data_IF_931256610212
#
_entry.id   IF_931256610212
#
_cell.length_a   1.000
_cell.length_b   1.000
_cell.length_c   1.000
_cell.angle_alpha   90.00
_cell.angle_beta   90.00
_cell.angle_gamma   90.00
#
_symmetry.space_group_name_H-M   'P 1'
#
loop_
_entity.id
_entity.type
_entity.pdbx_description
1 polymer ?
#
# COMPACT_ATOMS: atom_id res chain seq x y z
N UNK A 1 -20.63 -40.74 53.84
CA UNK A 1 -19.36 -39.71 53.30
C UNK A 1 -19.38 -40.40 52.02
N UNK A 2 -19.82 -39.96 50.99
CA UNK A 2 -19.37 -40.48 49.54
C UNK A 2 -19.18 -39.30 48.45
N UNK A 3 -17.64 -39.09 48.30
CA UNK A 3 -16.80 -37.75 47.95
C UNK A 3 -17.32 -38.13 46.04
N UNK A 4 -18.49 -37.59 45.61
CA UNK A 4 -18.15 -37.75 44.03
C UNK A 4 -17.81 -36.56 43.65
N UNK A 5 -16.24 -36.99 43.02
CA UNK A 5 -15.36 -35.90 42.69
C UNK A 5 -15.90 -35.82 41.04
N UNK A 6 -16.78 -34.79 40.55
CA UNK A 6 -16.56 -33.87 39.50
C UNK A 6 -15.53 -33.83 38.80
N UNK A 7 -14.70 -34.62 38.18
CA UNK A 7 -13.54 -34.39 37.15
C UNK A 7 -14.09 -33.78 36.01
N UNK A 8 -14.80 -32.91 35.87
CA UNK A 8 -14.98 -32.14 34.23
C UNK A 8 -13.46 -31.86 33.97
N UNK A 9 -12.89 -32.79 33.11
CA UNK A 9 -12.06 -32.31 32.17
C UNK A 9 -12.66 -31.87 30.99
N UNK A 10 -12.83 -30.54 30.99
CA UNK A 10 -13.12 -29.73 29.81
C UNK A 10 -12.01 -29.03 29.23
N UNK A 11 -11.24 -30.43 28.78
CA UNK A 11 -10.18 -30.15 27.47
C UNK A 11 -10.96 -29.83 26.61
N UNK A 12 -11.73 -28.47 26.10
CA UNK A 12 -12.55 -28.37 24.99
C UNK A 12 -10.76 -27.74 24.47
N UNK A 13 -10.92 -28.64 23.07
CA UNK A 13 -9.38 -27.66 22.32
C UNK A 13 -10.22 -25.96 22.65
N UNK A 14 -8.70 -25.01 22.60
CA UNK A 14 -9.42 -23.64 22.44
C UNK A 14 -9.95 -23.53 21.10
N UNK A 15 -10.78 -22.77 21.03
CA UNK A 15 -11.29 -22.65 19.84
C UNK A 15 -10.37 -21.47 18.86
N UNK A 16 -10.25 -21.93 17.59
CA UNK A 16 -9.69 -21.23 17.05
C UNK A 16 -9.45 -19.56 17.07
N UNK A 17 -10.71 -18.94 17.12
CA UNK A 17 -10.97 -17.56 17.24
C UNK A 17 -10.15 -16.88 18.44
N UNK A 18 -10.38 -17.89 19.66
CA UNK A 18 -9.72 -17.21 20.69
C UNK A 18 -8.03 -16.93 20.79
N UNK A 19 -7.07 -17.63 19.44
CA UNK A 19 -6.05 -17.92 19.05
C UNK A 19 -5.51 -16.36 18.04
N UNK A 20 -6.46 -15.86 17.29
CA UNK A 20 -6.21 -15.10 16.76
C UNK A 20 -5.83 -13.82 17.04
N UNK A 21 -4.39 -13.28 16.70
CA UNK A 21 -3.82 -12.59 17.47
C UNK A 21 -3.71 -10.88 16.84
N UNK A 22 -4.70 -10.28 17.82
CA UNK A 22 -5.16 -8.42 17.40
C UNK A 22 -4.43 -7.84 16.07
N UNK A 23 -2.69 -8.18 15.51
CA UNK A 23 -2.04 -7.50 15.25
C UNK A 23 -1.63 -8.13 14.15
N UNK A 24 -2.07 -9.39 14.11
CA UNK A 24 -2.34 -10.08 12.52
C UNK A 24 -3.55 -9.31 12.00
N UNK A 25 -4.52 -8.91 12.58
CA UNK A 25 -5.75 -8.59 11.75
C UNK A 25 -5.37 -6.94 11.26
N UNK A 26 -5.16 -6.35 12.30
CA UNK A 26 -4.81 -5.38 11.97
C UNK A 26 -3.65 -5.13 10.83
N UNK A 27 -2.76 -5.75 10.79
CA UNK A 27 -1.44 -5.84 10.02
C UNK A 27 -1.99 -5.94 8.26
N UNK A 28 -3.17 -7.34 8.45
CA UNK A 28 -3.75 -7.68 7.42
C UNK A 28 -4.90 -6.74 6.71
N UNK A 29 -5.10 -5.67 7.47
CA UNK A 29 -6.07 -5.00 7.27
C UNK A 29 -5.56 -3.37 6.40
N UNK A 30 -3.72 -3.10 7.10
CA UNK A 30 -3.62 -2.31 6.35
C UNK A 30 -2.83 -2.57 5.37
N UNK A 31 -2.02 -3.98 5.03
CA UNK A 31 -2.08 -4.37 3.72
C UNK A 31 -2.86 -4.92 2.78
N UNK A 32 -3.87 -5.25 3.24
CA UNK A 32 -5.51 -4.88 2.21
C UNK A 32 -5.60 -3.60 1.45
N UNK A 33 -5.38 -2.31 2.29
CA UNK A 33 -5.47 -1.18 1.76
C UNK A 33 -4.58 -1.12 0.45
N UNK A 34 -3.28 -1.06 1.34
CA UNK A 34 -2.02 -0.93 0.14
C UNK A 34 -2.39 -1.60 -1.44
N UNK A 35 -3.00 -3.34 -0.91
CA UNK A 35 -3.38 -3.84 -2.05
C UNK A 35 -4.01 -2.86 -3.21
N UNK A 36 -5.52 -2.48 -2.31
CA UNK A 36 -6.28 -1.54 -3.05
C UNK A 36 -5.87 -0.43 -3.79
N UNK A 37 -4.97 0.08 -3.02
CA UNK A 37 -4.54 1.82 -3.43
C UNK A 37 -3.71 1.31 -4.67
N UNK A 38 -2.40 0.27 -4.28
CA UNK A 38 -1.82 -0.07 -5.52
C UNK A 38 -2.29 -0.16 -6.80
N UNK A 39 -3.26 -1.13 -6.24
CA UNK A 39 -4.30 -1.58 -7.69
C UNK A 39 -4.98 -0.58 -8.80
N UNK A 40 -5.38 0.19 -7.69
CA UNK A 40 -6.05 1.52 -8.15
C UNK A 40 -5.51 2.53 -8.95
N UNK A 41 -4.07 2.77 -8.38
CA UNK A 41 -2.81 3.60 -8.97
C UNK A 41 -2.49 2.89 -10.32
N UNK A 42 -2.17 1.52 -10.42
CA UNK A 42 -1.93 0.82 -11.31
C UNK A 42 -2.80 1.08 -12.39
N UNK A 43 -4.05 0.73 -12.26
CA UNK A 43 -4.88 0.69 -13.16
C UNK A 43 -5.05 2.26 -14.07
N UNK A 44 -5.60 3.48 -13.00
CA UNK A 44 -5.16 4.65 -12.97
C UNK A 44 -4.22 5.34 -13.99
N UNK A 45 -2.83 4.74 -13.98
CA UNK A 45 -1.98 4.82 -14.83
C UNK A 45 -1.69 4.49 -16.13
N UNK A 46 -1.72 3.07 -15.88
CA UNK A 46 -1.84 2.29 -17.28
C UNK A 46 -3.07 2.86 -17.96
N UNK A 47 -4.26 3.61 -17.85
CA UNK A 47 -5.36 3.93 -18.28
C UNK A 47 -4.76 4.92 -19.19
N UNK A 48 -4.51 6.53 -18.21
CA UNK A 48 -3.94 7.42 -18.64
C UNK A 48 -2.62 7.23 -19.43
N UNK A 49 -1.80 6.65 -19.16
CA UNK A 49 -0.62 6.31 -20.21
C UNK A 49 -1.14 6.02 -21.83
N UNK A 50 -2.18 5.15 -21.60
CA UNK A 50 -2.61 4.65 -23.07
C UNK A 50 -3.65 5.77 -23.24
N UNK A 51 -3.87 6.73 -22.87
CA UNK A 51 -4.48 7.75 -23.43
C UNK A 51 -3.72 8.69 -23.98
N UNK A 52 -2.19 8.84 -24.27
CA UNK A 52 -1.22 9.59 -24.79
C UNK A 52 -1.75 11.39 -24.31
N UNK A 53 -2.71 11.61 -23.90
CA UNK A 53 -2.92 13.06 -23.28
C UNK A 53 -1.71 13.57 -22.21
N UNK A 54 -0.76 14.46 -22.00
CA UNK A 54 -0.10 15.29 -21.38
C UNK A 54 -0.57 16.14 -21.12
N UNK A 55 -0.80 16.88 -19.81
CA UNK A 55 -1.25 18.18 -19.49
C UNK A 55 0.15 18.93 -19.91
N UNK A 56 -0.35 20.33 -20.02
CA UNK A 56 0.82 21.25 -20.01
C UNK A 56 0.71 21.93 -18.34
N UNK A 57 1.72 21.38 -17.64
CA UNK A 57 1.71 22.21 -16.05
C UNK A 57 2.13 23.33 -15.73
N UNK A 58 2.23 24.01 -17.24
CA UNK A 58 2.65 25.36 -17.54
C UNK A 58 1.63 26.34 -17.26
N UNK A 59 0.68 26.00 -18.48
CA UNK A 59 -0.76 26.16 -18.75
C UNK A 59 -1.90 26.26 -17.90
N UNK A 60 -1.40 24.84 -16.96
CA UNK A 60 -2.74 24.38 -15.39
C UNK A 60 -2.15 25.88 -14.87
N UNK A 61 -1.28 25.58 -14.33
CA UNK A 61 -0.24 26.75 -13.05
C UNK A 61 -0.98 28.23 -13.42
N UNK A 62 -0.76 28.93 -14.67
CA UNK A 62 -1.06 30.04 -15.15
C UNK A 62 -2.90 30.02 -14.89
N UNK A 63 -3.46 29.23 -15.24
CA UNK A 63 -4.76 29.10 -15.01
C UNK A 63 -5.27 29.08 -13.87
N UNK A 64 -4.73 28.06 -13.03
CA UNK A 64 -5.23 28.07 -11.29
C UNK A 64 -4.83 29.02 -10.72
N UNK A 65 -3.64 30.13 -11.06
CA UNK A 65 -2.70 31.69 -10.56
C UNK A 65 -4.21 32.20 -10.85
N UNK A 66 -5.08 32.37 -11.74
CA UNK A 66 -5.47 33.16 -12.25
C UNK A 66 -6.41 33.05 -11.51
N UNK A 67 -7.50 32.19 -10.79
CA UNK A 67 -8.21 31.46 -10.13
C UNK A 67 -8.32 32.19 -8.63
N UNK A 68 -6.80 32.74 -7.88
CA UNK A 68 -7.01 32.85 -6.96
C UNK A 68 -6.61 31.87 -5.93
N UNK A 69 -6.70 30.46 -5.53
CA UNK A 69 -6.78 29.69 -4.45
C UNK A 69 -5.46 29.26 -4.69
N UNK A 70 -4.74 29.46 -3.23
CA UNK A 70 -3.59 29.06 -3.32
C UNK A 70 -3.55 27.28 -3.24
N UNK A 71 -4.71 27.00 -2.00
CA UNK A 71 -5.15 25.53 -2.41
C UNK A 71 -5.26 24.69 -3.29
N UNK A 72 -6.11 25.62 -4.18
CA UNK A 72 -6.71 24.51 -5.72
C UNK A 72 -5.26 25.35 -6.75
N UNK A 73 -4.74 25.71 -6.36
CA UNK A 73 -3.23 26.13 -7.50
C UNK A 73 -2.23 24.90 -7.44
N UNK A 74 -2.14 24.94 -5.85
CA UNK A 74 -1.37 23.55 -5.39
C UNK A 74 -1.65 21.99 -5.73
N UNK A 75 -3.12 21.86 -5.60
CA UNK A 75 -3.68 20.04 -6.15
C UNK A 75 -3.67 20.54 -7.68
N UNK A 76 -4.22 21.50 -8.59
CA UNK A 76 -4.11 21.15 -9.80
C UNK A 76 -2.37 20.86 -10.56
N UNK A 77 -1.71 22.04 -9.92
CA UNK A 77 -0.15 21.79 -10.62
C UNK A 77 0.21 19.94 -9.80
N UNK A 78 0.05 20.31 -8.64
CA UNK A 78 0.68 18.46 -8.21
C UNK A 78 0.22 17.38 -9.26
N UNK A 79 -1.02 17.32 -9.46
CA UNK A 79 -1.93 16.35 -10.48
C UNK A 79 -1.44 16.53 -12.38
N UNK A 80 -1.09 18.03 -12.62
CA UNK A 80 -0.49 17.81 -13.78
C UNK A 80 0.72 17.80 -13.65
N UNK A 81 1.46 18.06 -12.83
CA UNK A 81 3.33 17.83 -13.21
C UNK A 81 3.03 16.33 -12.68
N UNK A 82 2.41 15.43 -12.16
CA UNK A 82 2.72 13.87 -11.91
C UNK A 82 2.19 13.39 -13.20
N UNK A 83 1.17 13.42 -13.72
CA UNK A 83 0.56 13.43 -14.87
C UNK A 83 1.51 13.40 -16.16
N UNK A 84 2.06 14.41 -15.95
CA UNK A 84 3.27 15.13 -17.51
C UNK A 84 4.46 14.25 -17.31
N UNK A 85 5.04 14.25 -15.79
CA UNK A 85 5.94 13.39 -15.37
C UNK A 85 5.69 11.88 -15.69
N UNK A 86 4.59 11.19 -15.29
CA UNK A 86 4.60 9.59 -16.01
C UNK A 86 4.73 9.81 -17.40
N UNK A 87 3.95 10.82 -18.20
CA UNK A 87 4.03 10.63 -19.54
C UNK A 87 5.51 10.95 -20.41
N UNK A 88 6.36 11.31 -19.33
CA UNK A 88 7.93 11.46 -20.32
C UNK A 88 8.77 10.17 -20.03
N UNK A 89 8.24 9.48 -19.25
CA UNK A 89 8.99 7.91 -18.63
C UNK A 89 7.52 6.72 -18.57
N UNK A 90 7.21 6.76 -19.71
CA UNK A 90 6.05 5.99 -20.53
C UNK A 90 7.01 4.44 -20.19
N UNK A 91 7.88 4.39 -21.07
CA UNK A 91 8.62 3.14 -21.03
C UNK A 91 8.79 2.37 -20.19
N UNK A 92 8.79 2.89 -18.40
CA UNK A 92 9.56 2.80 -17.78
C UNK A 92 8.09 2.39 -16.87
N UNK A 93 6.87 3.74 -16.70
CA UNK A 93 5.83 4.01 -15.92
C UNK A 93 5.13 2.64 -16.44
N UNK A 94 4.63 2.54 -17.46
CA UNK A 94 3.40 1.46 -18.16
C UNK A 94 4.28 -0.15 -17.73
N UNK A 95 4.99 -0.68 -17.56
CA UNK A 95 5.31 -2.06 -17.35
C UNK A 95 5.12 -1.98 -16.25
N UNK A 96 5.40 -1.34 -15.06
CA UNK A 96 5.44 -0.87 -13.54
C UNK A 96 4.17 -0.70 -13.07
N UNK A 97 3.24 -0.06 -13.86
CA UNK A 97 1.51 -0.12 -13.75
C UNK A 97 1.11 -1.17 -13.90
N UNK A 98 1.66 -1.90 -14.82
CA UNK A 98 1.01 -3.24 -14.63
C UNK A 98 1.22 -4.83 -13.73
N UNK A 99 2.55 -4.22 -13.27
CA UNK A 99 2.48 -4.72 -11.71
C UNK A 99 2.00 -4.08 -10.58
N UNK A 100 2.03 -3.31 -10.58
CA UNK A 100 1.15 -2.97 -9.56
C UNK A 100 -0.31 -3.16 -9.45
N UNK A 101 -0.85 -3.26 -10.61
CA UNK A 101 -2.12 -3.73 -10.93
C UNK A 101 -2.11 -5.04 -10.19
N UNK A 102 -1.44 -6.00 -10.86
CA UNK A 102 -1.05 -7.50 -10.55
C UNK A 102 -0.54 -8.03 -8.93
N UNK A 103 0.64 -7.14 -8.56
CA UNK A 103 0.99 -7.50 -7.31
C UNK A 103 -0.19 -6.98 -6.32
N UNK A 104 -0.76 -5.92 -6.27
CA UNK A 104 -1.60 -5.12 -5.63
C UNK A 104 -3.34 -5.85 -5.38
N UNK A 105 -3.61 -6.33 -6.77
CA UNK A 105 -4.78 -7.21 -6.53
C UNK A 105 -4.65 -8.48 -6.23
N UNK A 106 -3.40 -9.39 -6.44
CA UNK A 106 -3.15 -10.42 -5.55
C UNK A 106 -3.01 -9.81 -3.39
N UNK A 107 -2.04 -9.29 -3.10
CA UNK A 107 -2.06 -8.60 -2.28
C UNK A 107 -3.34 -8.43 -1.21
N UNK A 108 -4.66 -7.49 -2.09
CA UNK A 108 -5.50 -7.71 -2.24
C UNK A 108 -6.56 -9.55 -1.25
N UNK A 109 -6.23 -9.79 -3.01
CA UNK A 109 -6.44 -11.67 -2.23
C UNK A 109 -6.09 -12.30 -0.86
N UNK A 110 -4.74 -12.17 -1.12
CA UNK A 110 -3.86 -12.66 0.08
C UNK A 110 -4.19 -12.14 1.10
N UNK A 111 -4.76 -10.86 1.66
CA UNK A 111 -4.98 -10.48 2.75
C UNK A 111 -6.18 -11.43 3.43
N UNK A 112 -7.47 -11.01 2.15
CA UNK A 112 -8.35 -11.52 2.32
C UNK A 112 -8.09 -13.09 3.02
N UNK A 113 -8.01 -13.63 2.32
CA UNK A 113 -7.75 -15.43 2.58
C UNK A 113 -7.18 -15.19 3.79
N UNK A 114 -6.44 -14.67 4.43
CA UNK A 114 -5.57 -14.16 5.89
C UNK A 114 -6.93 -13.97 6.73
N UNK A 115 -7.51 -12.64 6.44
CA UNK A 115 -8.38 -12.60 7.25
C UNK A 115 -9.41 -13.29 7.33
N UNK A 116 -9.85 -14.34 6.57
CA UNK A 116 -10.79 -15.41 6.44
C UNK A 116 -10.37 -16.66 7.17
N UNK A 117 -9.11 -16.89 7.64
CA UNK A 117 -8.25 -17.58 8.41
C UNK A 117 -8.55 -19.03 7.27
N UNK A 118 -8.69 -19.04 5.84
CA UNK A 118 -7.81 -20.37 5.51
C UNK A 118 -6.83 -21.42 5.47
N UNK A 119 -7.40 -22.32 5.76
CA UNK A 119 -5.72 -23.29 5.89
C UNK A 119 -4.92 -23.10 4.82
N UNK A 120 -3.78 -23.50 5.03
CA UNK A 120 -2.39 -23.05 3.95
C UNK A 120 -1.66 -21.83 3.26
N UNK A 121 -2.72 -20.97 3.95
CA UNK A 121 -2.64 -19.46 3.24
C UNK A 121 -1.53 -18.87 3.86
N UNK A 122 -0.75 -18.95 4.72
CA UNK A 122 0.29 -18.79 5.62
C UNK A 122 1.80 -18.25 4.41
N UNK A 123 1.79 -19.34 3.86
CA UNK A 123 3.20 -19.38 3.31
C UNK A 123 2.71 -18.88 1.61
N UNK A 124 2.04 -18.48 1.53
CA UNK A 124 1.24 -17.89 0.16
C UNK A 124 1.25 -16.68 0.46
N UNK A 125 0.30 -16.30 1.63
CA UNK A 125 0.53 -14.68 2.00
C UNK A 125 1.69 -13.88 2.04
N UNK A 126 3.22 -14.87 2.66
CA UNK A 126 4.19 -14.42 3.53
C UNK A 126 5.24 -14.44 1.65
N UNK A 127 4.63 -15.01 0.42
CA UNK A 127 5.18 -14.88 -0.79
C UNK A 127 4.44 -13.79 -1.06
N UNK A 128 3.34 -13.18 -1.29
CA UNK A 128 2.97 -12.25 -1.79
C UNK A 128 3.61 -10.74 -1.11
N UNK A 129 3.32 -10.89 0.20
CA UNK A 129 4.28 -9.86 1.01
C UNK A 129 5.54 -9.57 0.21
N UNK A 130 6.22 -10.83 0.23
CA UNK A 130 7.74 -10.56 -0.18
C UNK A 130 8.02 -9.72 -1.72
N UNK A 131 7.24 -10.54 -2.63
CA UNK A 131 7.02 -10.20 -3.67
C UNK A 131 6.22 -8.33 -3.76
N UNK A 132 5.63 -8.38 -3.27
CA UNK A 132 5.41 -7.03 -2.67
C UNK A 132 6.26 -5.87 -2.04
N UNK A 133 6.76 -6.42 -1.46
CA UNK A 133 8.26 -5.71 -0.85
C UNK A 133 9.20 -5.37 -1.67
N UNK A 134 9.60 -6.35 -2.13
CA UNK A 134 10.65 -6.77 -3.42
C UNK A 134 10.00 -5.65 -4.79
N UNK A 135 8.96 -5.57 -5.57
CA UNK A 135 8.45 -4.92 -6.03
C UNK A 135 8.38 -3.47 -5.87
N UNK A 136 7.95 -3.38 -4.45
CA UNK A 136 8.19 -1.81 -4.09
C UNK A 136 9.63 -1.06 -4.36
N UNK A 137 10.50 -1.53 -3.71
CA UNK A 137 11.63 -1.12 -4.03
C UNK A 137 12.63 -1.09 -5.13
N UNK A 138 11.95 -1.85 -5.91
CA UNK A 138 12.05 -2.05 -7.85
C UNK A 138 11.60 -0.76 -8.43
N UNK A 139 10.06 -0.10 -7.80
CA UNK A 139 9.62 0.58 -8.16
C UNK A 139 10.03 1.82 -7.86
N UNK A 140 10.26 2.16 -6.81
CA UNK A 140 10.71 3.03 -6.54
C UNK A 140 11.97 3.52 -6.60
N UNK A 141 13.34 2.12 -7.14
CA UNK A 141 14.35 2.51 -7.25
C UNK A 141 13.94 3.09 -9.12
N UNK A 142 13.31 2.41 -10.09
CA UNK A 142 13.36 2.62 -11.27
C UNK A 142 12.76 3.95 -11.59
N UNK A 143 11.75 4.59 -10.75
CA UNK A 143 10.73 5.64 -10.94
C UNK A 143 11.56 7.07 -10.34
N UNK A 144 13.04 6.72 -10.11
CA UNK A 144 13.41 8.25 -9.62
C UNK A 144 13.40 9.19 -10.50
N UNK A 145 13.80 8.87 -11.85
CA UNK A 145 13.47 9.82 -13.13
C UNK A 145 12.26 10.53 -13.14
N UNK A 146 11.26 9.78 -13.04
CA UNK A 146 9.58 10.12 -12.82
C UNK A 146 9.67 11.48 -11.41
N UNK A 147 9.45 10.67 -10.45
CA UNK A 147 10.01 12.04 -9.44
C UNK A 147 11.10 12.95 -9.03
N UNK A 148 12.21 13.03 -9.76
CA UNK A 148 12.87 13.97 -10.19
C UNK A 148 11.99 15.16 -11.51
N UNK A 149 11.50 14.54 -12.23
CA UNK A 149 11.19 15.47 -12.92
C UNK A 149 9.66 16.00 -12.30
N UNK A 150 8.63 15.34 -11.39
CA UNK A 150 7.70 15.75 -11.17
C UNK A 150 7.88 17.23 -9.94
N UNK A 151 9.07 16.88 -9.14
CA UNK A 151 9.94 18.16 -8.03
C UNK A 151 10.18 19.11 -8.70
N UNK A 152 10.97 18.73 -10.49
CA UNK A 152 11.26 19.87 -10.54
C UNK A 152 10.00 20.47 -11.42
N UNK A 153 9.31 20.45 -11.73
CA UNK A 153 7.90 20.60 -12.90
C UNK A 153 7.21 21.92 -11.09
N UNK A 154 7.11 20.65 -10.20
CA UNK A 154 6.53 21.46 -8.97
C UNK A 154 7.08 22.55 -8.45
N UNK A 155 8.21 22.63 -8.48
CA UNK A 155 9.43 23.69 -8.25
C UNK A 155 9.05 25.04 -9.01
N UNK A 156 9.02 24.44 -10.38
CA UNK A 156 8.98 25.49 -11.80
C UNK A 156 7.83 26.20 -11.46
N UNK A 157 6.58 25.70 -11.21
CA UNK A 157 5.36 26.18 -11.15
C UNK A 157 5.27 27.24 -9.69
N UNK A 158 5.39 26.14 -9.00
CA UNK A 158 5.14 27.17 -7.64
C UNK A 158 5.98 28.66 -7.69
N UNK A 159 7.14 28.59 -8.28
CA UNK A 159 8.25 30.31 -8.52
C UNK A 159 6.94 31.20 -9.19
N UNK A 160 5.52 30.61 -9.83
CA UNK A 160 4.67 32.05 -10.21
C UNK A 160 4.03 32.18 -8.91
N UNK A 161 4.12 31.34 -8.38
CA UNK A 161 3.31 32.28 -7.03
C UNK A 161 3.82 33.59 -6.50
N UNK A 162 2.82 34.48 -5.82
CA UNK A 162 3.78 35.82 -4.99
C UNK A 162 4.73 35.45 -3.82
N UNK A 163 5.80 35.93 -3.47
CA UNK A 163 6.82 35.34 -2.66
C UNK A 163 5.69 35.81 -1.36
N UNK A 164 5.19 36.03 -1.04
CA UNK A 164 4.24 36.46 0.33
C UNK A 164 3.74 35.49 0.76
N UNK A 165 2.86 34.43 -0.58
CA UNK A 165 2.49 33.17 -0.26
C UNK A 165 3.00 31.99 0.58
N UNK A 166 2.61 31.66 1.76
CA UNK A 166 3.60 30.97 2.91
C UNK A 166 3.43 29.28 2.12
N UNK A 167 2.59 29.08 1.29
CA UNK A 167 2.84 27.96 0.54
C UNK A 167 4.19 27.81 -0.76
N UNK A 168 4.51 28.83 -1.00
CA UNK A 168 5.41 29.06 -1.97
C UNK A 168 6.97 28.63 -1.70
N UNK A 169 7.02 28.42 0.01
CA UNK A 169 8.46 27.88 0.45
C UNK A 169 8.28 26.29 0.34
N UNK A 170 7.39 25.69 0.45
CA UNK A 170 6.96 24.57 0.62
C UNK A 170 6.70 23.76 -1.08
N UNK A 171 6.51 24.44 -2.20
CA UNK A 171 6.16 24.43 -3.52
C UNK A 171 7.80 23.93 -4.02
N UNK A 172 8.53 25.14 -3.70
CA UNK A 172 9.85 25.54 -4.45
C UNK A 172 11.04 25.09 -3.87
N UNK A 173 10.80 24.23 -2.70
CA UNK A 173 11.91 23.50 -2.09
C UNK A 173 12.28 21.97 -2.49
N UNK A 174 12.82 21.34 -3.50
CA UNK A 174 12.88 20.08 -3.97
C UNK A 174 13.97 19.58 -2.95
N UNK A 175 14.05 19.77 -2.08
CA UNK A 175 14.58 18.91 -0.75
C UNK A 175 14.14 18.41 -0.13
N UNK A 176 12.47 18.99 0.97
CA UNK A 176 11.65 18.75 1.22
C UNK A 176 11.05 17.78 0.42
N UNK A 177 10.61 17.78 -0.77
CA UNK A 177 9.42 17.21 -1.71
C UNK A 177 10.91 15.50 -1.90
N UNK A 178 11.88 15.55 -1.69
CA UNK A 178 12.75 14.18 -1.81
C UNK A 178 12.58 13.37 -0.24
N UNK A 179 12.68 14.39 0.81
CA UNK A 179 12.22 14.11 2.39
C UNK A 179 11.00 13.17 1.61
N UNK A 180 9.81 13.85 1.94
CA UNK A 180 8.77 13.55 2.09
C UNK A 180 8.46 12.11 0.93
N UNK A 181 8.78 12.14 0.47
CA UNK A 181 8.95 11.00 -0.75
C UNK A 181 9.85 9.32 -0.19
N UNK A 182 10.70 9.98 0.66
CA UNK A 182 12.12 8.89 1.19
C UNK A 182 10.83 8.34 2.31
N UNK A 183 10.53 9.16 3.09
CA UNK A 183 9.87 8.76 4.28
C UNK A 183 8.47 8.35 3.89
N UNK A 184 7.71 8.65 2.88
CA UNK A 184 6.25 8.24 2.32
C UNK A 184 6.75 6.39 2.28
N UNK A 185 7.70 6.03 1.40
CA UNK A 185 8.14 5.44 0.90
C UNK A 185 8.43 3.95 1.97
N UNK A 186 9.38 4.63 3.38
CA UNK A 186 9.68 3.44 4.05
C UNK A 186 8.86 3.33 4.59
N UNK A 187 8.01 4.45 5.44
CA UNK A 187 6.64 4.13 6.45
C UNK A 187 5.51 3.92 5.51
N UNK A 188 5.28 4.28 4.97
CA UNK A 188 4.08 3.73 4.14
C UNK A 188 3.88 1.99 3.32
N UNK A 189 4.81 1.89 3.00
CA UNK A 189 5.19 0.89 2.09
C UNK A 189 6.05 -0.49 2.99
N UNK A 190 7.04 -0.11 2.79
CA UNK A 190 8.56 -1.05 3.30
C UNK A 190 7.96 -1.09 5.02
N UNK A 191 7.55 -0.19 6.13
CA UNK A 191 6.91 -0.75 7.77
C UNK A 191 6.09 -1.21 7.52
N UNK A 192 5.17 -1.28 6.67
CA UNK A 192 3.65 -2.13 6.86
C UNK A 192 4.00 -2.91 5.72
N UNK A 193 4.51 -3.40 5.16
CA UNK A 193 4.22 -5.04 4.35
C UNK A 193 6.20 -5.62 5.43
N UNK A 194 6.60 -4.91 6.07
CA UNK A 194 8.09 -5.98 6.44
C UNK A 194 6.61 -6.44 8.19
N UNK A 195 6.23 -5.18 8.37
CA UNK A 195 5.46 -5.71 9.76
C UNK A 195 4.65 -6.81 9.74
N UNK A 196 3.31 -6.79 8.58
CA UNK A 196 2.62 -7.51 8.16
C UNK A 196 3.61 -9.07 8.08
N UNK A 197 4.97 -8.78 6.97
CA UNK A 197 5.48 -10.26 7.27
C UNK A 197 6.43 -10.27 8.63
N UNK A 198 6.53 -10.09 9.46
CA UNK A 198 7.09 -10.04 10.83
C UNK A 198 5.53 -10.53 11.79
N UNK A 199 4.66 -10.22 11.59
CA UNK A 199 3.31 -10.80 11.82
C UNK A 199 2.94 -11.71 11.95
N UNK A 200 3.01 -12.41 10.30
CA UNK A 200 3.09 -13.92 10.06
C UNK A 200 4.23 -14.72 11.04
N UNK A 201 5.71 -14.21 10.89
CA UNK A 201 6.53 -14.94 11.57
C UNK A 201 6.40 -15.31 12.75
N UNK A 202 5.50 -14.41 13.26
CA UNK A 202 5.76 -14.78 15.20
C UNK A 202 4.70 -16.11 15.30
N UNK A 203 5.15 -16.80 16.56
CA UNK A 203 4.61 -18.15 17.02
C UNK A 203 3.14 -18.14 17.08
N UNK A 204 2.61 -17.42 17.76
CA UNK A 204 1.50 -17.38 18.05
C UNK A 204 0.33 -17.18 16.47
N UNK A 205 1.28 -16.57 15.76
CA UNK A 205 0.11 -16.62 14.31
C UNK A 205 0.71 -17.89 14.03
N UNK A 206 1.80 -18.59 13.77
CA UNK A 206 1.78 -20.42 13.68
C UNK A 206 0.86 -21.08 13.74
N UNK A 207 1.21 -21.11 15.27
CA UNK A 207 0.00 -21.54 16.04
C UNK A 207 -2.03 -21.31 15.62
N UNK A 208 -2.35 -20.01 15.51
CA UNK A 208 -3.42 -20.04 14.88
C UNK A 208 -3.80 -20.68 13.69
N UNK A 209 -2.69 -20.68 12.72
CA UNK A 209 -2.77 -21.14 11.19
C UNK A 209 -3.04 -22.56 11.49
N UNK A 210 -2.02 -23.19 12.19
CA UNK A 210 -2.07 -24.69 12.34
C UNK A 210 -3.39 -25.25 12.98
N UNK A 211 -3.91 -24.38 13.92
CA UNK A 211 -5.13 -24.70 14.37
C UNK A 211 -6.59 -24.94 13.76
N UNK A 212 -6.46 -23.82 12.81
CA UNK A 212 -7.27 -23.50 11.47
C UNK A 212 -7.11 -25.03 10.83
N UNK A 213 -5.94 -25.23 10.31
CA UNK A 213 -5.51 -26.45 9.56
C UNK A 213 -6.11 -27.70 10.12
N UNK A 214 -6.00 -28.05 11.39
CA UNK A 214 -6.46 -29.17 12.18
C UNK A 214 -8.32 -29.63 12.14
N UNK A 215 -8.54 -27.80 12.40
CA UNK A 215 -10.03 -28.37 12.34
C UNK A 215 -10.99 -28.17 11.16
N UNK A 216 -9.79 -27.85 9.62
CA UNK A 216 -10.87 -28.32 8.96
C UNK A 216 -10.44 -29.68 7.91
N UNK A 217 -9.29 -30.18 8.75
CA UNK A 217 -9.22 -32.07 8.22
C UNK A 217 -9.98 -32.59 9.10
N UNK A 218 -10.86 -32.37 10.40
CA UNK A 218 -11.85 -33.30 11.28
C UNK A 218 -13.10 -32.50 11.02
N UNK A 219 -13.66 -32.64 10.22
CA UNK A 219 -15.06 -32.39 10.14
C UNK A 219 -16.14 -33.29 10.54
N UNK A 220 -15.51 -34.54 11.36
CA UNK A 220 -16.11 -35.68 11.71
C UNK A 220 -16.50 -35.92 13.18
N UNK A 221 -16.02 -34.97 13.86
CA UNK A 221 -16.37 -34.96 15.77
C UNK A 221 -17.03 -33.73 15.86
N UNK A 222 -18.44 -33.51 15.50
CA UNK A 222 -19.26 -32.70 16.22
C UNK A 222 -20.36 -33.98 17.41
N UNK A 223 -20.08 -33.71 18.33
CA UNK A 223 -21.31 -34.02 19.22
C UNK A 223 -22.80 -33.21 19.39
#
# INVERSE_FOLDING_TARGET
>A
MLHGSLHVDSHRPPRPRSLRPWYLVATMLLTWLIGVRGFMAGCGTAMYLRGGMAPDVMAVAQQARDQGEAFQFTYLVLEAAQARALSLYQDVSFPLSIGKVLLGGLLVVASGLALGGRPGTRGFVLQVLLANLAFAAVDYALTRGVRGAWIDMVAQAGALLPPDVPERAGLTNPGLWWTAERVRFVIFELAILGSAALALTRERTKLYFQAVARTTVDPGEEP
#
